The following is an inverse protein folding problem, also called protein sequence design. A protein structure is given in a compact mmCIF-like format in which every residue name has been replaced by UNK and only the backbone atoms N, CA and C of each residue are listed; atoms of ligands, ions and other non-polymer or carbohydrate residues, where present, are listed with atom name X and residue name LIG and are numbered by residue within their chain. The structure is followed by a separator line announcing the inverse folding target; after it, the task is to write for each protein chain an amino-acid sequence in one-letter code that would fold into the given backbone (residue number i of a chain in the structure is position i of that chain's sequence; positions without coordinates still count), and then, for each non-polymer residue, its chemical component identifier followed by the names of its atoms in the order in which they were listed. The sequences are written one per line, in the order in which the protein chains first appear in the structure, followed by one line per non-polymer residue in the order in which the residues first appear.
data_IF_893055614786
#
_entry.id   IF_893055614786
#
_cell.length_a   1.000
_cell.length_b   1.000
_cell.length_c   1.000
_cell.angle_alpha   90.00
_cell.angle_beta   90.00
_cell.angle_gamma   90.00
#
_symmetry.space_group_name_H-M   'P 1'
#
loop_
_entity.id
_entity.type
_entity.pdbx_description
1 polymer ?
#
# COMPACT_ATOMS: atom_id res chain seq x y z
N UNK A 1 13.73 14.52 -11.73
CA UNK A 1 12.44 13.52 -11.19
C UNK A 1 12.09 12.40 -12.15
N UNK A 2 12.71 11.03 -11.70
CA UNK A 2 12.73 10.19 -13.05
C UNK A 2 11.18 9.43 -12.39
N UNK A 3 10.54 9.73 -13.29
CA UNK A 3 8.95 8.44 -13.16
C UNK A 3 9.86 7.19 -13.50
N UNK A 4 9.14 6.21 -12.81
CA UNK A 4 9.41 5.05 -13.38
C UNK A 4 8.07 4.59 -13.60
N UNK A 5 8.80 3.47 -15.39
CA UNK A 5 7.59 3.68 -16.60
C UNK A 5 7.28 1.85 -16.43
N UNK A 6 8.17 1.36 -15.00
CA UNK A 6 7.97 -0.35 -14.77
C UNK A 6 6.72 -0.88 -15.36
N UNK A 7 6.33 -1.55 -16.22
CA UNK A 7 4.83 -2.34 -16.39
C UNK A 7 5.17 -3.37 -15.69
N UNK A 8 4.56 -3.72 -14.26
CA UNK A 8 4.76 -4.60 -13.71
C UNK A 8 4.01 -6.15 -13.88
N UNK A 9 2.96 -5.26 -15.01
CA UNK A 9 2.15 -6.55 -15.37
C UNK A 9 2.35 -7.20 -16.98
N UNK A 10 3.26 -6.42 -17.33
CA UNK A 10 4.14 -7.34 -18.58
C UNK A 10 5.29 -8.26 -18.40
N UNK A 11 5.51 -8.45 -16.60
CA UNK A 11 6.26 -9.35 -15.87
C UNK A 11 6.04 -10.47 -16.10
N UNK A 12 7.15 -12.36 -16.53
CA UNK A 12 7.10 -13.05 -15.85
C UNK A 12 6.43 -13.51 -14.47
N UNK A 13 6.37 -14.47 -13.97
CA UNK A 13 6.02 -14.48 -12.50
C UNK A 13 7.26 -14.47 -11.41
N UNK A 14 8.41 -15.17 -12.33
CA UNK A 14 9.32 -15.02 -11.40
C UNK A 14 10.39 -13.49 -11.48
N UNK A 15 9.78 -12.50 -12.51
CA UNK A 15 10.29 -11.24 -12.41
C UNK A 15 9.47 -10.04 -11.94
N UNK A 16 8.22 -11.03 -11.35
CA UNK A 16 7.64 -10.03 -10.18
C UNK A 16 8.10 -10.50 -9.24
N UNK A 17 8.66 -11.60 -8.75
CA UNK A 17 8.59 -11.86 -7.60
C UNK A 17 10.27 -11.11 -7.13
N UNK A 18 11.11 -11.89 -8.01
CA UNK A 18 12.47 -10.64 -8.16
C UNK A 18 12.24 -9.20 -7.92
N UNK A 19 11.29 -8.58 -8.62
CA UNK A 19 11.15 -7.10 -8.93
C UNK A 19 10.22 -6.84 -7.37
N UNK A 20 9.81 -7.12 -6.62
CA UNK A 20 9.47 -7.30 -5.30
C UNK A 20 10.15 -7.58 -4.56
N UNK A 21 11.11 -8.15 -4.43
CA UNK A 21 12.25 -8.79 -3.52
C UNK A 21 13.26 -7.31 -3.17
N UNK A 22 13.46 -6.79 -4.43
CA UNK A 22 14.34 -6.23 -4.75
C UNK A 22 14.11 -4.49 -4.47
N UNK A 23 12.67 -3.99 -5.17
CA UNK A 23 11.90 -2.84 -4.89
C UNK A 23 11.79 -2.82 -3.02
N UNK A 24 11.29 -3.98 -2.59
CA UNK A 24 10.08 -3.35 -1.60
C UNK A 24 9.63 -3.57 -1.65
N UNK A 25 8.53 -2.93 -3.02
CA UNK A 25 7.26 -2.40 -2.92
C UNK A 25 6.58 -3.08 -4.55
N UNK A 26 5.31 -2.49 -4.75
CA UNK A 26 4.63 -3.23 -5.94
C UNK A 26 3.62 -2.08 -5.67
N UNK A 27 3.55 -1.32 -7.16
CA UNK A 27 1.88 -0.16 -7.73
C UNK A 27 1.43 -1.32 -8.88
N UNK A 28 -0.01 -1.61 -7.93
CA UNK A 28 -0.88 -2.14 -8.99
C UNK A 28 -2.04 -1.24 -9.58
N UNK A 29 -1.71 -0.60 -10.13
CA UNK A 29 -2.87 0.50 -10.81
C UNK A 29 -4.05 -0.66 -11.07
N UNK A 30 -5.19 0.39 -11.18
CA UNK A 30 -6.27 -0.41 -11.53
C UNK A 30 -6.97 -1.74 -10.77
N UNK A 31 -6.61 -1.65 -9.90
CA UNK A 31 -7.00 -3.07 -8.87
C UNK A 31 -8.25 -2.81 -7.98
N UNK A 32 -8.96 -1.26 -8.34
CA UNK A 32 -9.59 -0.71 -7.38
C UNK A 32 -10.56 -0.08 -8.55
N UNK A 33 -11.70 -0.16 -9.00
CA UNK A 33 -12.45 0.96 -9.54
C UNK A 33 -13.25 1.69 -9.01
N UNK A 34 -13.48 2.85 -9.93
CA UNK A 34 -14.20 4.50 -8.92
C UNK A 34 -14.95 4.25 -8.04
N UNK A 35 -16.01 2.75 -8.24
CA UNK A 35 -16.97 2.16 -7.51
C UNK A 35 -16.83 1.79 -6.29
N UNK A 36 -16.02 1.08 -6.31
CA UNK A 36 -15.33 0.17 -5.34
C UNK A 36 -14.52 1.57 -4.55
N UNK A 37 -14.12 2.27 -4.93
CA UNK A 37 -13.45 3.12 -3.84
C UNK A 37 -14.36 4.22 -2.76
N UNK A 38 -15.48 4.48 -4.03
CA UNK A 38 -16.60 5.64 -3.39
C UNK A 38 -17.17 5.15 -2.29
N UNK A 39 -17.53 3.62 -2.29
CA UNK A 39 -18.24 2.48 -1.12
C UNK A 39 -17.28 2.50 -0.88
N UNK A 40 -15.93 2.27 -0.37
CA UNK A 40 -14.98 1.68 1.07
C UNK A 40 -14.85 3.56 1.31
N UNK A 41 -14.64 4.56 0.72
CA UNK A 41 -15.31 5.57 1.46
C UNK A 41 -16.28 6.25 2.37
N UNK A 42 -16.94 5.90 1.75
CA UNK A 42 -18.32 5.48 2.24
C UNK A 42 -18.36 4.94 3.81
N UNK A 43 -18.11 3.36 3.84
CA UNK A 43 -17.95 2.88 4.81
C UNK A 43 -17.44 3.20 5.99
N UNK A 44 -15.77 3.74 5.66
CA UNK A 44 -14.52 4.18 6.39
C UNK A 44 -15.38 5.12 7.11
N UNK A 45 -16.45 6.46 6.55
CA UNK A 45 -16.31 7.78 7.10
C UNK A 45 -16.89 7.52 8.65
N UNK A 46 -17.83 6.45 9.22
CA UNK A 46 -17.94 6.37 10.25
C UNK A 46 -17.21 6.15 11.30
N UNK A 47 -15.98 4.72 10.69
CA UNK A 47 -15.16 4.19 11.68
C UNK A 47 -14.26 5.07 12.37
N UNK A 48 -14.52 5.14 14.26
CA UNK A 48 -13.50 5.75 14.39
C UNK A 48 -12.34 5.54 14.43
N UNK A 49 -11.40 6.23 13.56
CA UNK A 49 -10.17 6.32 13.46
C UNK A 49 -9.33 6.53 14.29
N UNK A 50 -8.47 6.37 14.88
CA UNK A 50 -7.17 7.14 15.72
C UNK A 50 -5.91 7.31 14.74
N UNK A 51 -5.71 8.37 14.77
CA UNK A 51 -4.26 8.44 14.27
C UNK A 51 -2.98 8.04 14.73
N UNK A 52 -2.13 7.31 14.78
CA UNK A 52 -1.10 6.39 14.78
C UNK A 52 0.42 7.83 15.27
N UNK A 53 0.33 8.21 16.60
CA UNK A 53 1.35 8.55 16.63
C UNK A 53 2.85 7.84 16.27
N UNK A 54 3.43 8.84 15.13
CA UNK A 54 4.79 7.94 14.53
C UNK A 54 5.70 8.52 14.57
N UNK A 55 5.89 9.45 15.89
CA UNK A 55 7.24 9.83 16.37
C UNK A 55 8.32 8.96 16.15
N UNK A 56 9.74 9.37 16.30
CA UNK A 56 10.84 8.63 16.54
C UNK A 56 11.04 8.04 17.78
N UNK A 57 10.17 8.80 18.60
CA UNK A 57 10.65 7.99 19.62
C UNK A 57 9.93 6.59 20.72
N UNK A 58 8.80 6.58 19.51
CA UNK A 58 8.10 5.03 20.08
C UNK A 58 8.56 3.96 19.38
N UNK A 59 9.52 3.23 20.80
CA UNK A 59 9.74 1.57 21.08
C UNK A 59 8.74 1.21 21.47
N UNK A 60 7.61 0.19 20.66
CA UNK A 60 6.46 -0.54 21.49
C UNK A 60 6.97 -1.48 22.57
N UNK A 61 6.25 -0.74 23.39
CA UNK A 61 6.72 -1.18 24.93
C UNK A 61 5.49 -2.01 25.28
N UNK A 62 5.32 -3.28 24.98
CA UNK A 62 4.27 -4.03 25.66
C UNK A 62 4.08 -4.24 27.19
N UNK A 63 3.47 -3.84 28.06
CA UNK A 63 3.20 -4.00 29.47
C UNK A 63 2.06 -5.20 29.55
N UNK A 64 2.77 -6.23 30.19
CA UNK A 64 1.62 -7.45 30.52
C UNK A 64 0.09 -6.90 31.04
#
# INVERSE_FOLDING_TARGET
MNIDETDFASFTLGQRIRHLEVEGYVVLPDMLDAQQIERLHAELAEVPMQHKDYSEAQTYHLEP
#
